data_IF_505868339626
#
_entry.id   IF_505868339626
#
_cell.length_a   1.000
_cell.length_b   1.000
_cell.length_c   1.000
_cell.angle_alpha   90.00
_cell.angle_beta   90.00
_cell.angle_gamma   90.00
#
_symmetry.space_group_name_H-M   'P 1'
#
loop_
_entity.id
_entity.type
_entity.pdbx_description
1 polymer ?
#
# COMPACT_ATOMS: atom_id res chain seq x y z
N UNK A 1 -12.26 -7.93 16.97
CA UNK A 1 -11.25 -6.57 17.43
C UNK A 1 -9.98 -6.43 17.45
N UNK A 2 -9.14 -7.11 16.44
CA UNK A 2 -7.59 -7.25 16.46
C UNK A 2 -7.33 -5.63 16.25
N UNK A 3 -6.47 -5.29 17.63
CA UNK A 3 -5.88 -3.75 17.61
C UNK A 3 -5.01 -3.53 16.57
N UNK A 4 -5.35 -2.96 15.61
CA UNK A 4 -4.13 -2.49 14.76
C UNK A 4 -2.78 -1.91 15.77
N UNK A 5 -1.79 -2.89 15.62
CA UNK A 5 -0.22 -2.27 16.51
C UNK A 5 0.18 -0.91 16.07
N UNK A 6 1.19 -0.61 16.66
CA UNK A 6 1.68 0.82 16.95
C UNK A 6 2.67 0.65 15.75
N UNK A 7 3.20 -0.28 15.88
CA UNK A 7 4.74 -0.63 14.72
C UNK A 7 3.43 -0.11 12.92
N UNK A 8 2.38 -1.01 12.68
CA UNK A 8 2.03 -0.90 11.76
C UNK A 8 1.34 0.25 11.27
N UNK A 9 0.72 1.07 12.23
CA UNK A 9 0.28 2.37 12.06
C UNK A 9 1.65 2.80 11.38
N UNK A 10 2.82 3.10 12.18
CA UNK A 10 3.96 3.82 12.18
C UNK A 10 4.56 3.65 10.64
N UNK A 11 4.52 2.30 10.10
CA UNK A 11 4.77 2.13 9.05
C UNK A 11 4.13 2.87 7.48
N UNK A 12 2.64 2.63 8.36
CA UNK A 12 1.42 2.91 6.89
C UNK A 12 1.28 4.48 7.15
N UNK A 13 1.90 5.05 8.10
CA UNK A 13 1.53 7.17 8.07
C UNK A 13 2.91 7.41 7.84
N UNK A 14 3.81 6.83 7.72
CA UNK A 14 5.19 7.13 7.47
C UNK A 14 5.92 8.24 8.45
N UNK A 15 5.50 8.48 9.81
CA UNK A 15 5.53 8.83 11.19
C UNK A 15 7.45 9.51 11.20
N UNK A 16 8.00 8.77 10.92
CA UNK A 16 9.52 8.83 11.26
C UNK A 16 9.95 9.79 9.87
N UNK A 17 9.23 10.07 8.94
CA UNK A 17 9.73 10.87 7.68
C UNK A 17 9.01 12.40 7.39
N UNK A 18 8.06 12.14 8.41
CA UNK A 18 7.39 13.50 8.91
C UNK A 18 8.10 14.98 9.11
N UNK A 19 8.24 16.29 8.16
CA UNK A 19 9.51 16.89 8.25
C UNK A 19 9.39 17.52 9.10
N UNK A 20 7.69 18.17 10.22
CA UNK A 20 7.73 18.58 11.84
C UNK A 20 7.42 17.51 12.37
N UNK A 21 8.06 17.55 13.70
CA UNK A 21 7.87 16.82 15.08
C UNK A 21 6.47 16.75 15.83
N UNK A 22 5.88 17.75 15.59
CA UNK A 22 4.41 18.30 15.52
C UNK A 22 3.45 17.44 14.85
N UNK A 23 3.98 16.87 13.56
CA UNK A 23 2.82 16.29 12.40
C UNK A 23 3.13 14.42 13.21
N UNK A 24 4.07 14.47 13.68
CA UNK A 24 4.57 13.01 14.06
C UNK A 24 3.13 12.89 15.03
N UNK A 25 3.70 14.00 15.69
CA UNK A 25 2.33 14.58 17.56
C UNK A 25 1.21 13.68 16.84
N UNK A 26 0.64 14.50 15.68
CA UNK A 26 -0.64 15.02 15.12
C UNK A 26 -1.53 13.36 14.70
N UNK A 27 -0.67 12.46 14.14
CA UNK A 27 -0.51 11.49 13.64
C UNK A 27 -1.08 10.17 15.15
N UNK A 28 0.15 10.37 15.99
CA UNK A 28 0.17 9.86 17.32
C UNK A 28 -1.35 10.30 18.11
N UNK A 29 -1.68 11.19 18.49
CA UNK A 29 -2.75 11.67 18.60
C UNK A 29 -4.40 11.07 18.01
N UNK A 30 -3.78 11.09 17.00
CA UNK A 30 -5.21 10.45 15.78
C UNK A 30 -5.24 9.16 16.21
N UNK A 31 -3.91 8.05 16.40
CA UNK A 31 -4.15 6.80 16.44
C UNK A 31 -4.47 6.64 17.93
N UNK A 32 -4.02 6.78 19.04
CA UNK A 32 -4.70 7.24 20.42
C UNK A 32 -6.10 7.24 20.40
N UNK A 33 -6.13 8.43 19.90
CA UNK A 33 -8.01 8.59 20.14
C UNK A 33 -8.91 7.56 19.34
N UNK A 34 -8.11 6.58 18.63
CA UNK A 34 -8.35 5.25 17.77
C UNK A 34 -8.43 4.12 18.35
N UNK A 35 -7.19 4.07 19.17
CA UNK A 35 -7.04 2.64 19.44
C UNK A 35 -7.58 2.62 21.55
N UNK A 36 -7.58 3.81 21.87
CA UNK A 36 -7.77 3.69 23.49
C UNK A 36 -9.55 4.37 23.45
N UNK A 37 -10.00 4.34 24.96
CA UNK A 37 -11.27 4.34 24.95
C UNK A 37 -11.58 6.27 25.41
N UNK A 38 -10.87 6.81 24.68
CA UNK A 38 -9.69 8.02 25.70
C UNK A 38 -9.63 8.90 24.24
N UNK A 39 -11.06 10.05 24.63
CA UNK A 39 -10.46 11.24 23.47
C UNK A 39 -9.26 11.61 23.64
N UNK A 40 -8.77 12.42 24.38
CA UNK A 40 -7.41 13.11 24.39
C UNK A 40 -6.23 12.11 25.16
N UNK A 41 -5.13 12.57 24.76
CA UNK A 41 -4.06 12.17 25.40
C UNK A 41 -3.01 13.26 26.18
N UNK A 42 -2.23 12.88 27.03
CA UNK A 42 -1.19 13.62 27.99
C UNK A 42 -0.04 13.37 27.16
N UNK A 43 0.36 15.00 27.48
CA UNK A 43 2.23 14.86 26.90
C UNK A 43 2.93 13.92 27.18
N UNK A 44 3.19 12.93 28.11
CA UNK A 44 3.59 12.22 28.74
C UNK A 44 3.67 10.75 27.97
N UNK A 45 1.95 10.63 27.62
CA UNK A 45 1.81 9.69 26.61
C UNK A 45 2.31 9.47 25.22
N UNK A 46 2.16 11.24 24.24
CA UNK A 46 2.75 11.49 23.34
C UNK A 46 3.80 10.95 23.41
N UNK A 47 4.88 11.20 24.25
CA UNK A 47 6.13 11.15 24.25
C UNK A 47 6.56 9.59 24.60
N UNK A 48 5.80 8.74 25.69
CA UNK A 48 5.80 7.15 25.34
C UNK A 48 5.30 6.59 24.30
N UNK A 49 4.54 7.10 23.17
CA UNK A 49 4.40 6.79 21.54
C UNK A 49 5.96 7.64 20.98
N UNK A 50 6.26 8.31 20.61
CA UNK A 50 7.70 9.02 20.18
C UNK A 50 8.36 7.52 20.68
N UNK A 51 8.84 7.26 21.90
CA UNK A 51 9.53 6.47 22.18
C UNK A 51 9.57 5.13 21.45
N UNK A 52 7.72 4.38 21.70
CA UNK A 52 7.95 3.30 20.90
C UNK A 52 8.00 3.28 19.27
N UNK A 53 7.78 4.92 19.00
CA UNK A 53 8.31 4.45 17.32
C UNK A 53 9.89 4.70 16.82
N UNK A 54 10.65 4.38 18.13
CA UNK A 54 11.92 4.66 17.78
C UNK A 54 12.27 6.18 17.61
N UNK A 55 11.22 7.54 17.30
CA UNK A 55 11.89 8.57 17.43
C UNK A 55 12.58 9.10 18.77
N UNK A 56 12.72 10.46 18.52
CA UNK A 56 14.06 11.28 19.52
C UNK A 56 12.83 11.91 19.72
N UNK A 57 13.27 12.02 21.27
CA UNK A 57 11.56 12.18 22.39
C UNK A 57 11.92 13.76 22.30
N UNK A 58 10.02 14.15 22.29
CA UNK A 58 9.75 16.01 22.02
C UNK A 58 9.82 16.02 23.82
N UNK A 59 10.87 17.18 23.23
CA UNK A 59 10.90 17.78 24.64
C UNK A 59 9.98 18.64 25.10
N UNK A 60 9.27 18.09 26.76
CA UNK A 60 7.64 18.15 26.79
C UNK A 60 7.75 19.91 27.09
N UNK A 61 8.50 20.99 27.23
CA UNK A 61 8.09 22.56 26.95
C UNK A 61 7.83 22.42 25.77
N UNK A 62 8.56 22.53 24.55
CA UNK A 62 7.80 22.86 23.48
C UNK A 62 6.90 22.07 22.74
N UNK A 63 7.18 20.66 23.52
CA UNK A 63 5.88 19.74 22.80
C UNK A 63 4.23 20.81 23.60
N UNK A 64 4.55 20.73 24.62
CA UNK A 64 2.91 21.72 25.74
C UNK A 64 3.26 23.13 24.37
N UNK A 65 3.83 23.95 24.37
CA UNK A 65 3.74 24.91 23.65
C UNK A 65 3.01 24.71 22.23
N UNK A 66 3.60 23.90 21.46
CA UNK A 66 3.49 23.66 20.00
C UNK A 66 2.05 22.84 19.96
N UNK A 67 1.59 21.99 20.48
CA UNK A 67 0.27 21.56 21.14
C UNK A 67 -0.74 22.75 20.85
N UNK A 68 -0.68 23.45 21.85
CA UNK A 68 -1.04 24.65 22.26
C UNK A 68 -1.25 26.06 20.77
N UNK A 69 -0.44 25.86 20.01
CA UNK A 69 -0.22 26.79 19.15
C UNK A 69 -0.88 26.43 17.96
N UNK A 70 -0.84 24.79 18.07
CA UNK A 70 -1.17 24.19 16.33
C UNK A 70 -2.92 24.60 16.50
N UNK A 71 -3.21 24.90 15.12
CA UNK A 71 -4.68 24.81 14.57
C UNK A 71 -5.35 23.66 15.03
N UNK A 72 -4.80 22.52 14.20
CA UNK A 72 -5.45 21.49 14.64
C UNK A 72 -5.35 20.40 15.91
N UNK A 73 -5.42 21.16 16.90
CA UNK A 73 -5.12 20.75 18.30
C UNK A 73 -6.17 21.28 19.03
N UNK A 74 -6.90 20.54 20.33
CA UNK A 74 -7.96 21.03 21.12
C UNK A 74 -7.49 20.57 22.20
N UNK A 75 -8.06 21.68 23.54
CA UNK A 75 -7.97 21.20 25.11
C UNK A 75 -9.09 19.96 25.12
N UNK A 76 -8.64 18.92 25.38
CA UNK A 76 -9.22 17.80 25.77
C UNK A 76 -9.76 17.63 27.37
N UNK A 77 -9.93 16.33 28.08
CA UNK A 77 -9.89 16.64 29.57
C UNK A 77 -9.21 16.56 30.43
N UNK A 78 -8.88 17.03 31.59
CA UNK A 78 -8.06 16.78 32.19
C UNK A 78 -6.82 18.03 31.79
N UNK A 79 -6.99 18.66 31.30
CA UNK A 79 -5.44 19.43 30.38
C UNK A 79 -4.81 18.94 29.66
N UNK A 80 -5.50 17.37 29.12
CA UNK A 80 -4.93 17.08 27.62
C UNK A 80 -5.38 17.82 26.51
N UNK A 81 -4.72 16.40 25.40
CA UNK A 81 -4.69 16.99 24.15
C UNK A 81 -5.58 16.61 23.04
N UNK A 82 -6.11 16.99 22.27
CA UNK A 82 -7.25 15.74 21.39
C UNK A 82 -7.04 16.94 20.07
N UNK A 83 -7.46 16.02 18.74
CA UNK A 83 -7.45 16.81 17.74
C UNK A 83 -9.30 17.50 17.13
N UNK A 84 -8.98 18.28 16.70
CA UNK A 84 -10.01 18.70 16.24
C UNK A 84 -10.87 18.46 14.69
N UNK A 85 -12.23 18.21 14.84
CA UNK A 85 -13.19 17.83 14.43
C UNK A 85 -12.43 17.41 12.60
N UNK A 86 -12.14 18.88 11.88
CA UNK A 86 -11.85 18.52 10.44
C UNK A 86 -10.59 17.89 10.29
N UNK A 87 -9.47 18.09 11.57
CA UNK A 87 -8.54 16.92 11.36
C UNK A 87 -8.46 16.11 11.29
N UNK A 88 -9.70 15.35 11.70
CA UNK A 88 -10.00 14.14 12.54
C UNK A 88 -10.45 13.30 11.01
N UNK A 89 -11.56 13.63 11.02
CA UNK A 89 -12.46 13.53 9.63
C UNK A 89 -11.21 13.12 8.57
N UNK A 90 -10.10 13.96 8.05
CA UNK A 90 -9.41 13.58 7.14
C UNK A 90 -8.50 12.80 7.16
N UNK A 91 -8.00 12.39 8.57
CA UNK A 91 -7.05 11.34 9.18
C UNK A 91 -8.21 9.74 8.99
N UNK A 92 -9.42 10.12 9.13
CA UNK A 92 -10.02 8.88 9.00
C UNK A 92 -10.18 8.42 8.12
N UNK A 93 -10.55 9.41 7.04
CA UNK A 93 -10.68 9.04 5.10
C UNK A 93 -9.30 8.40 4.81
N UNK A 94 -8.06 8.41 5.53
CA UNK A 94 -6.12 8.14 5.32
C UNK A 94 -6.57 6.85 5.77
N UNK A 95 -6.82 6.77 7.18
CA UNK A 95 -5.82 5.62 8.58
C UNK A 95 -7.42 5.06 8.53
N UNK A 96 -8.54 5.15 8.72
CA UNK A 96 -9.73 3.85 9.18
C UNK A 96 -9.49 2.84 8.62
N UNK A 97 -9.58 2.61 7.70
CA UNK A 97 -9.28 1.13 6.84
C UNK A 97 -8.43 0.18 7.31
N UNK A 98 -7.26 1.13 8.19
CA UNK A 98 -6.73 0.15 8.82
C UNK A 98 -7.13 -0.79 10.68
N UNK A 99 -8.05 -0.23 11.01
CA UNK A 99 -8.98 -0.83 11.34
C UNK A 99 -10.24 -1.22 12.04
N UNK A 100 -10.38 -1.88 9.98
CA UNK A 100 -11.37 -2.44 9.92
C UNK A 100 -10.98 -3.89 9.78
N UNK A 101 -11.95 -4.60 10.59
CA UNK A 101 -11.25 -6.10 10.67
C UNK A 101 -11.20 -6.82 9.30
N UNK A 102 -10.04 -7.30 9.04
CA UNK A 102 -9.77 -7.89 8.38
C UNK A 102 -10.75 -8.56 8.11
N UNK A 103 -11.04 -9.14 6.54
CA UNK A 103 -12.13 -9.51 5.95
C UNK A 103 -11.73 -11.34 6.12
N UNK A 104 -11.75 -11.56 6.74
CA UNK A 104 -11.32 -13.59 6.69
C UNK A 104 -12.12 -14.28 5.58
N UNK A 105 -11.75 -13.98 5.02
CA UNK A 105 -12.51 -14.83 3.43
C UNK A 105 -12.22 -16.24 3.84
N UNK A 106 -13.32 -16.80 5.11
CA UNK A 106 -13.16 -18.19 4.79
C UNK A 106 -14.41 -18.46 4.15
N UNK A 107 -14.28 -19.47 2.99
CA UNK A 107 -14.69 -20.22 2.38
C UNK A 107 -15.87 -20.95 3.33
N UNK A 108 -16.98 -20.61 3.71
CA UNK A 108 -17.99 -21.03 3.95
C UNK A 108 -18.94 -21.46 3.40
N UNK A 109 -18.60 -22.10 2.11
CA UNK A 109 -19.12 -23.04 0.95
C UNK A 109 -17.96 -24.16 0.41
N UNK A 110 -18.65 -24.69 0.35
CA UNK A 110 -18.02 -26.90 -0.29
C UNK A 110 -18.23 -26.80 -1.86
N UNK A 111 -16.66 -26.30 -2.54
CA UNK A 111 -16.53 -25.85 -3.50
C UNK A 111 -17.01 -27.43 -4.73
N UNK A 112 -16.67 -28.12 -3.60
CA UNK A 112 -16.94 -29.99 -4.25
C UNK A 112 -18.32 -29.47 -5.08
N UNK A 113 -19.57 -29.41 -4.39
CA UNK A 113 -20.69 -29.11 -5.14
C UNK A 113 -21.26 -28.36 -6.19
N UNK A 114 -19.93 -27.48 -7.04
CA UNK A 114 -20.09 -26.50 -8.04
C UNK A 114 -20.63 -27.55 -9.05
N UNK A 115 -21.53 -27.13 -9.42
CA UNK A 115 -22.54 -27.41 -11.11
C UNK A 115 -21.47 -27.53 -11.81
N UNK A 116 -21.19 -29.20 -12.72
CA UNK A 116 -20.62 -29.00 -13.39
C UNK A 116 -18.79 -28.75 -13.53
N UNK A 117 -18.53 -29.16 -12.72
CA UNK A 117 -17.04 -29.02 -12.12
C UNK A 117 -16.76 -30.60 -11.64
N UNK A 118 -15.75 -31.01 -12.02
CA UNK A 118 -14.88 -32.09 -11.15
C UNK A 118 -13.96 -31.94 -10.55
N UNK A 119 -13.65 -32.66 -9.38
CA UNK A 119 -12.67 -32.27 -8.33
C UNK A 119 -11.14 -32.17 -8.58
N UNK A 120 -11.33 -32.20 -9.97
CA UNK A 120 -9.47 -32.42 -10.54
C UNK A 120 -9.59 -30.23 -10.76
N UNK A 121 -10.83 -29.86 -11.62
CA UNK A 121 -11.64 -28.40 -11.80
C UNK A 121 -11.14 -27.76 -10.18
N UNK A 122 -11.56 -28.34 -9.04
CA UNK A 122 -11.34 -27.79 -7.71
C UNK A 122 -10.09 -27.35 -7.30
N UNK A 123 -9.25 -28.93 -7.52
CA UNK A 123 -7.73 -28.98 -7.47
C UNK A 123 -7.12 -27.85 -8.16
N UNK A 124 -7.45 -27.59 -9.65
CA UNK A 124 -6.74 -26.45 -10.45
C UNK A 124 -7.03 -25.38 -10.07
N UNK A 125 -8.38 -25.14 -9.49
CA UNK A 125 -8.69 -24.00 -8.85
C UNK A 125 -7.71 -23.04 -7.80
N UNK A 126 -7.11 -24.25 -6.54
CA UNK A 126 -6.76 -24.11 -5.38
C UNK A 126 -5.62 -24.15 -5.81
N UNK A 127 -4.80 -24.59 -7.01
CA UNK A 127 -3.43 -24.70 -7.77
C UNK A 127 -3.20 -22.97 -8.25
N UNK A 128 -4.14 -22.57 -9.10
CA UNK A 128 -4.63 -21.43 -9.80
C UNK A 128 -4.26 -20.21 -8.54
N UNK A 129 -5.19 -20.04 -7.48
CA UNK A 129 -5.11 -19.48 -6.52
C UNK A 129 -3.63 -19.05 -5.83
N UNK A 130 -3.11 -20.04 -5.41
CA UNK A 130 -1.89 -19.88 -4.99
C UNK A 130 -1.00 -19.35 -6.07
N UNK A 131 -0.89 -19.30 -7.31
CA UNK A 131 -0.04 -18.69 -8.50
C UNK A 131 -0.99 -17.11 -7.96
N UNK A 132 -2.04 -16.93 -8.47
CA UNK A 132 -2.52 -15.85 -7.89
C UNK A 132 -1.79 -15.05 -6.98
N UNK A 133 -1.37 -15.67 -5.68
CA UNK A 133 -0.79 -14.83 -4.28
C UNK A 133 0.49 -14.10 -4.92
N UNK A 134 1.08 -15.05 -5.81
CA UNK A 134 2.69 -14.74 -5.79
C UNK A 134 2.62 -13.82 -6.96
N UNK A 135 1.96 -13.95 -8.27
CA UNK A 135 1.19 -12.52 -9.41
C UNK A 135 1.01 -11.37 -8.33
N UNK A 136 -0.20 -11.34 -7.37
CA UNK A 136 -0.34 -9.87 -6.78
C UNK A 136 0.24 -9.56 -6.23
N UNK A 137 1.35 -10.17 -5.15
CA UNK A 137 2.98 -9.22 -4.95
C UNK A 137 3.47 -9.15 -5.64
N UNK A 138 3.80 -9.38 -6.55
CA UNK A 138 4.53 -9.10 -7.95
C UNK A 138 4.35 -7.71 -8.21
N UNK A 139 3.21 -7.73 -8.87
CA UNK A 139 2.57 -6.59 -9.79
C UNK A 139 2.34 -5.31 -8.99
N UNK A 140 2.03 -5.60 -7.20
CA UNK A 140 1.77 -4.74 -6.01
C UNK A 140 3.61 -4.16 -5.54
N UNK A 141 4.07 -5.18 -5.55
CA UNK A 141 5.73 -4.62 -5.11
C UNK A 141 5.83 -3.64 -6.41
N UNK A 142 5.63 -4.47 -7.56
CA UNK A 142 6.16 -3.43 -8.74
C UNK A 142 5.96 -1.91 -8.57
N UNK A 143 4.19 -2.02 -8.80
CA UNK A 143 3.89 -0.57 -8.40
C UNK A 143 4.06 0.50 -7.32
N UNK A 144 4.24 -0.28 -5.99
CA UNK A 144 5.22 0.71 -4.91
C UNK A 144 6.53 0.93 -4.84
N UNK A 145 7.65 -0.12 -5.94
CA UNK A 145 8.46 0.29 -5.98
C UNK A 145 8.59 1.62 -6.98
N UNK A 146 7.64 1.41 -8.57
CA UNK A 146 7.78 2.52 -9.50
C UNK A 146 7.62 3.74 -8.53
N UNK A 147 5.98 4.07 -7.26
CA UNK A 147 5.66 5.09 -6.94
C UNK A 147 7.07 5.46 -6.09
N UNK A 148 7.79 4.63 -5.00
CA UNK A 148 8.94 4.93 -4.08
C UNK A 148 10.25 5.89 -5.40
N UNK A 149 10.23 5.28 -6.42
CA UNK A 149 11.20 5.78 -6.89
C UNK A 149 10.87 7.42 -7.74
N UNK A 150 9.69 7.10 -8.09
CA UNK A 150 9.62 8.73 -8.61
C UNK A 150 8.78 9.83 -7.30
N UNK A 151 8.28 9.64 -6.99
CA UNK A 151 7.78 10.18 -5.41
C UNK A 151 9.54 11.04 -4.66
N UNK A 152 10.59 10.06 -4.52
CA UNK A 152 11.83 10.40 -4.19
C UNK A 152 12.24 11.69 -5.17
N UNK A 153 12.38 11.08 -6.43
CA UNK A 153 12.88 11.98 -7.39
C UNK A 153 12.06 13.44 -8.04
N UNK A 154 10.60 12.88 -7.65
CA UNK A 154 9.96 13.99 -8.22
C UNK A 154 9.22 14.74 -7.08
N UNK A 155 8.75 14.53 -6.28
CA UNK A 155 7.84 14.50 -4.95
C UNK A 155 6.78 14.31 -5.51
N UNK A 156 5.66 15.49 -4.99
CA UNK A 156 4.31 15.22 -5.41
C UNK A 156 3.40 15.32 -6.70
N UNK A 157 4.05 15.75 -7.04
CA UNK A 157 3.82 15.79 -8.99
C UNK A 157 4.41 15.36 -9.63
N UNK A 158 4.94 13.83 -8.95
CA UNK A 158 5.46 13.02 -9.81
C UNK A 158 4.24 12.89 -11.75
N UNK A 159 3.54 11.93 -10.78
CA UNK A 159 2.27 11.86 -11.90
C UNK A 159 2.10 13.06 -12.83
N UNK A 160 1.78 13.77 -12.86
CA UNK A 160 2.33 15.19 -13.53
C UNK A 160 3.07 15.12 -14.83
N UNK A 161 4.41 14.72 -14.37
CA UNK A 161 5.89 14.56 -14.80
C UNK A 161 5.66 13.29 -15.65
N UNK A 162 5.24 12.41 -15.25
CA UNK A 162 5.05 10.67 -15.87
C UNK A 162 4.43 10.81 -17.35
N UNK A 163 3.01 10.89 -16.88
CA UNK A 163 1.99 10.73 -17.50
C UNK A 163 2.30 11.46 -19.07
N UNK A 164 1.70 10.37 -19.92
CA UNK A 164 1.33 11.03 -21.70
C UNK A 164 0.11 10.73 -21.70
N UNK A 165 -0.40 10.99 -23.00
CA UNK A 165 -1.61 11.05 -23.48
C UNK A 165 -2.63 9.70 -23.23
N UNK A 166 -2.08 8.84 -23.40
CA UNK A 166 -2.74 7.24 -23.35
C UNK A 166 -2.93 6.80 -21.61
N UNK A 167 -1.77 6.92 -20.78
CA UNK A 167 -1.65 7.05 -19.79
C UNK A 167 -3.23 7.32 -18.77
N UNK A 168 -2.92 8.96 -19.21
CA UNK A 168 -3.78 10.09 -18.33
C UNK A 168 -5.12 9.47 -19.10
N UNK A 169 -5.91 9.19 -20.34
CA UNK A 169 -6.96 8.46 -20.56
C UNK A 169 -7.09 7.10 -19.79
N UNK A 170 -6.08 6.10 -19.85
CA UNK A 170 -6.81 5.01 -19.16
C UNK A 170 -6.98 4.94 -17.81
N UNK A 171 -6.36 5.86 -17.03
CA UNK A 171 -6.33 6.39 -15.49
C UNK A 171 -7.83 6.85 -15.33
N UNK A 172 -8.08 7.95 -15.98
CA UNK A 172 -9.59 9.02 -16.28
C UNK A 172 -10.83 7.90 -16.87
N UNK A 173 -10.78 6.89 -17.38
CA UNK A 173 -11.71 6.59 -18.27
C UNK A 173 -11.80 5.36 -16.86
N UNK A 174 -11.17 4.66 -16.13
CA UNK A 174 -11.28 4.22 -15.25
C UNK A 174 -11.64 4.73 -13.98
N UNK A 175 -11.20 5.28 -13.37
CA UNK A 175 -11.39 5.82 -12.29
C UNK A 175 -13.15 6.33 -12.55
N UNK A 176 -13.20 7.36 -13.63
CA UNK A 176 -14.56 7.86 -14.04
C UNK A 176 -15.75 6.69 -13.91
N UNK A 177 -15.53 5.10 -14.06
CA UNK A 177 -16.22 3.97 -14.70
C UNK A 177 -16.64 4.03 -13.12
N UNK A 178 -15.45 3.53 -12.32
CA UNK A 178 -15.47 3.03 -10.75
C UNK A 178 -16.02 4.20 -9.79
N UNK A 179 -15.92 5.23 -10.48
CA UNK A 179 -17.25 6.56 -9.22
C UNK A 179 -18.19 6.40 -9.92
N UNK A 180 -18.73 5.86 -10.80
CA UNK A 180 -20.70 5.87 -11.38
C UNK A 180 -20.92 4.98 -10.71
N UNK A 181 -19.83 3.83 -10.82
CA UNK A 181 -20.80 2.13 -9.99
C UNK A 181 -20.63 2.58 -8.64
N UNK A 182 -21.25 3.01 -8.11
CA UNK A 182 -20.92 3.52 -6.34
C UNK A 182 -21.34 2.32 -5.67
N UNK A 183 -21.73 0.96 -5.98
CA UNK A 183 -21.16 -0.37 -5.47
C UNK A 183 -20.25 -0.74 -5.49
N UNK A 184 -19.43 -0.76 -6.48
CA UNK A 184 -17.68 -1.62 -6.37
C UNK A 184 -16.84 -0.40 -6.24
N UNK A 185 -16.36 -0.77 -5.47
CA UNK A 185 -14.82 -0.28 -4.64
C UNK A 185 -13.94 0.00 -5.76
N UNK A 186 -13.05 1.16 -5.09
CA UNK A 186 -12.01 1.78 -6.25
C UNK A 186 -10.82 1.04 -5.76
N UNK A 187 -9.74 0.75 -7.09
CA UNK A 187 -9.07 -0.25 -7.36
C UNK A 187 -7.67 0.14 -6.72
N UNK A 188 -7.60 1.36 -6.62
CA UNK A 188 -6.78 2.24 -5.26
C UNK A 188 -6.28 3.44 -5.53
N UNK A 189 -5.38 4.06 -4.90
CA UNK A 189 -5.27 5.93 -4.37
C UNK A 189 -4.16 6.23 -5.68
N UNK A 190 -3.41 5.66 -6.14
CA UNK A 190 -2.43 5.98 -7.04
C UNK A 190 -2.79 5.66 -8.45
N UNK A 191 -2.59 6.54 -9.48
CA UNK A 191 -2.91 6.30 -10.79
C UNK A 191 -2.04 4.95 -11.63
N UNK A 192 -1.35 4.64 -10.82
CA UNK A 192 -0.17 3.53 -10.73
C UNK A 192 -1.26 2.32 -10.88
N UNK A 193 -2.31 2.52 -10.17
CA UNK A 193 -3.22 1.22 -9.56
C UNK A 193 -4.20 0.90 -11.22
N UNK A 194 -4.24 1.75 -11.42
CA UNK A 194 -4.94 2.20 -13.20
C UNK A 194 -4.38 1.36 -14.08
N UNK A 195 -2.92 1.33 -14.04
CA UNK A 195 -2.16 1.15 -15.22
C UNK A 195 -1.86 -0.87 -15.05
N UNK A 196 -1.66 -1.16 -16.37
CA UNK A 196 -1.98 -2.65 -16.76
C UNK A 196 -0.50 -2.75 -16.50
N UNK A 197 0.12 -3.99 -16.34
CA UNK A 197 1.84 -4.70 -16.45
C UNK A 197 2.54 -4.21 -17.39
N UNK A 198 1.96 -4.28 -19.26
CA UNK A 198 2.69 -3.46 -20.04
C UNK A 198 2.92 -2.04 -20.11
N UNK A 199 2.03 -1.32 -19.13
CA UNK A 199 2.50 0.28 -19.39
C UNK A 199 3.42 0.51 -17.91
N UNK A 200 3.81 -0.48 -16.54
CA UNK A 200 4.69 -0.44 -15.87
C UNK A 200 5.98 -0.76 -16.39
N UNK A 201 6.14 -1.56 -17.32
CA UNK A 201 7.14 -2.17 -18.33
C UNK A 201 7.26 -0.54 -18.87
N UNK A 202 7.04 0.04 -19.57
CA UNK A 202 6.97 1.13 -20.82
C UNK A 202 7.54 2.31 -19.80
N UNK A 203 6.45 2.31 -18.37
CA UNK A 203 7.26 3.71 -17.12
C UNK A 203 9.08 3.64 -17.18
N UNK A 204 8.98 1.93 -16.34
CA UNK A 204 10.41 1.42 -16.47
C UNK A 204 10.90 1.67 -17.59
N UNK A 205 11.35 1.53 -18.42
CA UNK A 205 12.08 2.19 -19.97
C UNK A 205 12.22 3.15 -20.09
N UNK A 206 11.15 3.79 -19.91
CA UNK A 206 11.28 5.62 -20.15
C UNK A 206 12.26 6.12 -19.24
N UNK A 207 12.12 6.11 -18.33
CA UNK A 207 12.74 6.43 -16.80
C UNK A 207 13.89 5.85 -16.44
N UNK A 208 14.68 4.78 -17.24
CA UNK A 208 15.90 3.61 -17.20
C UNK A 208 16.30 4.23 -16.22
N UNK A 209 17.23 5.49 -16.25
CA UNK A 209 18.39 6.09 -15.65
C UNK A 209 17.75 5.81 -14.03
N UNK A 210 16.74 6.53 -13.30
CA UNK A 210 15.99 6.50 -12.32
C UNK A 210 15.82 5.11 -11.54
N UNK A 211 16.53 3.70 -12.51
CA UNK A 211 15.83 2.24 -11.92
C UNK A 211 17.14 1.66 -11.85
N UNK A 212 18.27 2.05 -12.67
CA UNK A 212 19.38 1.52 -13.07
C UNK A 212 20.29 1.73 -11.29
N UNK A 213 20.28 2.42 -10.69
CA UNK A 213 21.01 2.28 -9.34
C UNK A 213 20.02 1.11 -8.40
N UNK A 214 19.37 0.65 -8.65
CA UNK A 214 18.04 -0.21 -8.28
C UNK A 214 18.06 -2.20 -8.84
N UNK A 215 18.45 -1.58 -9.83
CA UNK A 215 18.15 -2.86 -11.34
C UNK A 215 19.45 -2.77 -11.77
N UNK A 216 20.48 -3.64 -11.64
CA UNK A 216 21.79 -3.28 -12.46
C UNK A 216 21.45 -3.93 -13.92
N UNK A 217 20.87 -4.89 -13.85
CA UNK A 217 20.13 -5.45 -15.47
C UNK A 217 18.86 -5.02 -15.62
N UNK A 218 18.37 -4.01 -16.28
CA UNK A 218 16.99 -3.41 -16.48
C UNK A 218 16.54 -5.13 -17.57
N UNK A 219 17.21 -4.69 -18.95
CA UNK A 219 16.92 -5.33 -19.91
C UNK A 219 16.39 -6.79 -19.24
N UNK A 220 17.22 -7.66 -18.39
CA UNK A 220 17.13 -9.12 -17.56
C UNK A 220 15.87 -9.15 -17.00
N UNK A 221 15.30 -8.24 -16.26
CA UNK A 221 14.19 -7.30 -15.48
C UNK A 221 13.07 -7.57 -16.60
N UNK A 222 12.95 -6.65 -17.77
CA UNK A 222 12.32 -6.16 -18.45
C UNK A 222 11.37 -7.83 -19.49
N UNK A 223 12.49 -8.72 -20.06
CA UNK A 223 12.20 -9.72 -20.28
C UNK A 223 11.51 -10.89 -19.57
N UNK A 224 11.65 -11.06 -18.01
CA UNK A 224 11.25 -11.48 -17.08
C UNK A 224 9.59 -10.85 -17.10
N UNK A 225 9.41 -9.62 -16.79
CA UNK A 225 8.22 -9.23 -16.84
C UNK A 225 7.36 -9.40 -18.22
N UNK A 226 7.90 -9.41 -19.48
CA UNK A 226 7.15 -9.88 -20.79
C UNK A 226 6.52 -11.16 -20.35
N UNK A 227 7.56 -12.20 -20.42
CA UNK A 227 6.79 -13.54 -20.04
C UNK A 227 6.08 -13.85 -18.83
N UNK A 228 6.07 -13.37 -18.18
CA UNK A 228 4.91 -13.19 -16.94
C UNK A 228 3.81 -12.52 -17.25
N UNK A 229 3.49 -11.47 -18.10
CA UNK A 229 2.54 -11.03 -18.37
C UNK A 229 1.40 -11.86 -19.23
N UNK A 230 2.20 -12.96 -19.52
CA UNK A 230 1.30 -14.16 -20.55
C UNK A 230 1.01 -15.02 -19.72
N UNK A 231 1.44 -15.88 -18.74
CA UNK A 231 1.05 -16.57 -17.54
C UNK A 231 0.38 -15.58 -16.59
N UNK A 232 0.62 -14.28 -16.28
CA UNK A 232 -0.31 -13.58 -15.42
C UNK A 232 -2.01 -13.41 -16.07
N UNK A 233 -1.89 -13.57 -17.54
CA UNK A 233 -3.53 -12.94 -18.31
C UNK A 233 -4.00 -14.29 -18.23
N UNK A 234 -3.23 -15.69 -18.22
CA UNK A 234 -3.57 -16.57 -17.96
C UNK A 234 -4.62 -16.92 -16.75
N UNK A 235 -3.92 -16.56 -16.00
CA UNK A 235 -4.76 -16.88 -14.40
C UNK A 235 -5.66 -15.84 -13.98
N UNK A 236 -5.45 -14.02 -14.43
CA UNK A 236 -5.93 -13.60 -14.30
C UNK A 236 -7.91 -13.67 -15.02
N UNK A 237 -7.80 -14.91 -16.17
CA UNK A 237 -8.85 -15.37 -16.88
C UNK A 237 -9.52 -16.23 -16.48
N UNK A 238 -8.73 -17.19 -15.51
CA UNK A 238 -9.29 -18.19 -14.54
C UNK A 238 -9.05 -19.16 -15.55
N UNK A 239 -7.55 -19.12 -16.26
CA UNK A 239 -7.25 -20.72 -16.96
C UNK A 239 -6.20 -21.05 -16.58
N UNK A 240 -5.92 -22.17 -16.95
CA UNK A 240 -4.90 -23.10 -16.28
C UNK A 240 -3.77 -23.09 -16.88
N UNK A 241 -2.64 -23.33 -15.93
CA UNK A 241 -1.12 -23.43 -16.15
C UNK A 241 -0.89 -24.99 -16.32
N UNK A 242 -0.74 -25.90 -17.56
CA UNK A 242 -0.58 -27.40 -17.33
C UNK A 242 0.88 -27.34 -17.26
N UNK A 243 2.10 -26.38 -17.57
CA UNK A 243 3.35 -26.50 -17.66
C UNK A 243 3.84 -26.30 -16.31
N UNK A 244 4.87 -27.39 -15.96
CA UNK A 244 4.95 -27.19 -14.02
C UNK A 244 6.91 -26.15 -14.71
N UNK A 245 7.00 -26.32 -15.73
CA UNK A 245 8.10 -24.99 -15.96
C UNK A 245 7.73 -23.65 -15.86
N UNK A 246 6.51 -23.62 -16.54
CA UNK A 246 6.00 -21.55 -16.10
C UNK A 246 5.50 -21.58 -15.04
N UNK A 247 5.27 -22.55 -14.16
CA UNK A 247 5.23 -22.11 -12.85
C UNK A 247 6.57 -21.87 -11.79
N UNK A 248 7.26 -23.05 -12.10
CA UNK A 248 8.80 -22.85 -11.81
C UNK A 248 9.42 -21.64 -12.03
N UNK A 249 9.19 -20.87 -13.75
CA UNK A 249 9.55 -19.54 -13.46
C UNK A 249 8.97 -18.58 -12.57
N UNK A 250 7.40 -18.37 -12.84
CA UNK A 250 7.12 -17.38 -12.19
C UNK A 250 7.24 -17.52 -10.59
N UNK A 251 7.62 -18.86 -9.86
CA UNK A 251 8.14 -18.69 -8.59
C UNK A 251 9.47 -17.98 -8.65
N UNK A 252 10.39 -18.93 -9.54
CA UNK A 252 12.06 -18.01 -9.77
C UNK A 252 12.21 -16.61 -10.04
N UNK A 253 11.26 -15.99 -10.72
CA UNK A 253 11.15 -14.89 -10.71
C UNK A 253 10.93 -13.88 -9.78
N UNK A 254 9.76 -14.11 -9.37
CA UNK A 254 9.84 -13.71 -7.91
C UNK A 254 10.49 -13.31 -6.46
N UNK A 255 11.33 -14.56 -6.93
CA UNK A 255 12.39 -14.57 -5.73
C UNK A 255 13.65 -13.85 -5.80
N UNK A 256 13.60 -13.59 -7.28
CA UNK A 256 14.85 -12.50 -7.98
C UNK A 256 14.17 -11.58 -7.96
N UNK A 257 13.13 -10.85 -8.17
CA UNK A 257 12.44 -9.58 -8.05
C UNK A 257 12.81 -9.55 -6.36
N UNK A 258 12.20 -10.18 -5.04
CA UNK A 258 12.82 -9.96 -4.15
C UNK A 258 14.23 -9.96 -3.74
N UNK A 259 15.03 -10.88 -4.02
CA UNK A 259 16.50 -10.80 -3.73
C UNK A 259 16.78 -9.14 -4.75
N UNK A 260 16.83 -8.92 -5.61
CA UNK A 260 17.05 -7.83 -6.07
C UNK A 260 16.94 -6.49 -5.56
N UNK A 261 15.22 -6.59 -4.56
CA UNK A 261 15.06 -4.85 -4.06
C UNK A 261 15.36 -5.58 -2.51
N UNK A 262 15.88 -6.69 -1.40
CA UNK A 262 16.28 -6.50 -0.39
C UNK A 262 17.20 -5.85 -0.35
N UNK A 263 18.32 -5.54 -1.00
CA UNK A 263 19.62 -4.60 -0.29
C UNK A 263 18.69 -3.02 -0.08
N UNK A 264 17.49 -2.96 -0.77
CA UNK A 264 16.90 -1.47 -0.91
C UNK A 264 16.02 -1.06 0.63
N UNK A 265 15.75 -2.19 1.60
CA UNK A 265 15.23 -2.38 2.60
C UNK A 265 15.85 -1.93 3.75
N UNK A 266 16.87 -1.67 3.79
CA UNK A 266 17.62 -1.26 5.08
C UNK A 266 17.68 0.89 5.11
#
# INVERSE_FOLDING_TARGET
MMKLKFDDFCKASEIAFQKKKIDAAVLIIWYHQKVSNRNSISINEINNYFKQAHLPEYNKFRLSEHLRLDKRITKGENGNYKLNRAILEVLDQKFNHLFEDETKVQLQISLENTPFLENTDIENAHKMAELYLIIFCFENSARHFILKIFSSNFGEDWWNIIKNTDFKKKVEERMSREQKLKWICQRGTSPLFYLDWSDLLKIIRKYENLFTPFIADLKFIELRFEELERVRNIIAHNGIIPDKNDINRLILYFQDWCKQLKELSI
#
